data_IF_030079827109
#
_entry.id   IF_030079827109
#
_cell.length_a   1.000
_cell.length_b   1.000
_cell.length_c   1.000
_cell.angle_alpha   90.00
_cell.angle_beta   90.00
_cell.angle_gamma   90.00
#
_symmetry.space_group_name_H-M   'P 1'
#
loop_
_entity.id
_entity.type
_entity.pdbx_description
1 polymer ?
#
# COMPACT_ATOMS: atom_id res chain seq x y z
N UNK A 1 -57.93 -27.69 -14.98
CA UNK A 1 -57.95 -27.70 -16.79
C UNK A 1 -57.08 -26.67 -17.86
N UNK A 2 -56.62 -27.77 -18.52
CA UNK A 2 -55.95 -27.35 -19.44
C UNK A 2 -56.52 -26.80 -21.05
N UNK A 3 -55.98 -26.15 -22.13
CA UNK A 3 -56.53 -26.39 -23.28
C UNK A 3 -55.28 -25.48 -23.55
N UNK A 4 -54.17 -26.37 -24.18
CA UNK A 4 -54.14 -27.06 -25.22
C UNK A 4 -54.35 -26.18 -27.21
N UNK A 5 -54.04 -26.16 -28.21
CA UNK A 5 -52.68 -26.51 -28.49
C UNK A 5 -51.76 -25.50 -29.77
N UNK A 6 -50.16 -25.64 -29.75
CA UNK A 6 -50.09 -24.88 -31.23
C UNK A 6 -48.21 -24.78 -31.21
N UNK A 7 -47.40 -25.80 -31.92
CA UNK A 7 -46.30 -25.76 -31.60
C UNK A 7 -45.31 -24.99 -32.70
N UNK A 8 -43.91 -24.84 -32.27
CA UNK A 8 -43.14 -24.35 -32.86
C UNK A 8 -41.32 -24.80 -32.47
N UNK A 9 -41.15 -25.47 -33.83
CA UNK A 9 -40.27 -25.94 -34.13
C UNK A 9 -39.17 -26.14 -33.39
N UNK A 10 -37.88 -26.78 -33.03
CA UNK A 10 -36.17 -26.61 -32.92
C UNK A 10 -35.17 -26.83 -33.92
N UNK A 11 -34.32 -26.18 -33.92
CA UNK A 11 -33.29 -26.68 -34.95
C UNK A 11 -32.24 -25.24 -34.49
N UNK A 12 -31.27 -26.56 -33.77
CA UNK A 12 -29.87 -26.51 -34.10
C UNK A 12 -29.01 -27.82 -34.18
N UNK A 13 -27.65 -28.30 -34.46
CA UNK A 13 -26.80 -27.15 -34.93
C UNK A 13 -26.45 -27.53 -36.27
N UNK A 14 -25.62 -27.26 -37.03
CA UNK A 14 -24.47 -28.00 -38.39
C UNK A 14 -23.37 -26.54 -38.08
N UNK A 15 -22.10 -27.34 -38.16
CA UNK A 15 -20.74 -26.76 -38.66
C UNK A 15 -20.54 -26.24 -39.65
N UNK A 16 -19.42 -25.42 -39.83
CA UNK A 16 -19.10 -24.47 -40.38
C UNK A 16 -17.27 -25.48 -40.73
N UNK A 17 -17.46 -26.01 -41.85
CA UNK A 17 -16.31 -26.96 -41.99
C UNK A 17 -14.75 -25.81 -42.54
N UNK A 18 -13.84 -25.91 -42.50
CA UNK A 18 -12.92 -25.23 -42.67
C UNK A 18 -11.96 -26.13 -43.98
N UNK A 19 -11.96 -25.73 -45.80
CA UNK A 19 -11.05 -26.96 -46.19
C UNK A 19 -9.90 -25.70 -47.27
N UNK A 20 -8.57 -26.48 -46.97
CA UNK A 20 -7.24 -25.79 -47.86
C UNK A 20 -7.02 -24.28 -47.45
N UNK A 21 -6.42 -24.39 -46.58
CA UNK A 21 -5.37 -23.33 -46.20
C UNK A 21 -4.03 -23.00 -47.31
N UNK A 22 -4.25 -21.77 -47.85
CA UNK A 22 -3.62 -20.77 -48.10
C UNK A 22 -3.45 -19.58 -48.62
N UNK A 23 -3.13 -18.46 -47.73
CA UNK A 23 -2.68 -17.16 -48.11
C UNK A 23 -1.61 -16.81 -49.29
N UNK A 24 -1.89 -16.89 -49.80
CA UNK A 24 -0.67 -15.29 -51.13
C UNK A 24 -1.17 -14.77 -52.18
N UNK A 25 -0.53 -13.20 -51.89
CA UNK A 25 -0.68 -12.69 -52.76
C UNK A 25 0.67 -11.35 -53.33
N UNK A 26 1.08 -12.09 -54.37
CA UNK A 26 2.39 -11.02 -54.50
C UNK A 26 2.14 -9.76 -55.58
N UNK A 27 3.16 -8.89 -55.56
CA UNK A 27 3.07 -8.16 -56.55
C UNK A 27 3.89 -8.06 -57.96
N UNK A 28 4.28 -7.37 -58.58
CA UNK A 28 4.23 -6.01 -58.51
C UNK A 28 3.53 -4.73 -59.68
N UNK A 29 3.68 -4.10 -60.19
CA UNK A 29 4.60 -2.94 -60.31
C UNK A 29 4.03 -1.37 -60.40
N UNK A 30 4.67 -0.41 -59.70
CA UNK A 30 5.21 1.09 -60.51
C UNK A 30 3.79 1.76 -61.84
N UNK A 31 3.73 2.93 -61.52
CA UNK A 31 4.47 4.14 -61.83
C UNK A 31 3.55 5.62 -61.01
N UNK A 32 4.46 6.50 -60.51
CA UNK A 32 4.06 7.78 -60.31
C UNK A 32 4.88 8.47 -59.35
N UNK A 33 5.54 9.14 -59.86
CA UNK A 33 6.00 10.46 -59.06
C UNK A 33 5.62 11.37 -58.96
N UNK A 34 5.48 12.56 -57.15
CA UNK A 34 5.29 13.68 -57.03
C UNK A 34 5.59 14.12 -55.72
N UNK A 35 6.29 15.10 -55.04
CA UNK A 35 7.58 16.24 -55.11
C UNK A 35 8.05 15.72 -53.55
N UNK A 36 9.34 15.96 -53.25
CA UNK A 36 9.99 15.80 -52.47
C UNK A 36 9.43 17.67 -51.58
N UNK A 37 9.34 17.51 -50.21
CA UNK A 37 8.75 18.25 -48.92
C UNK A 37 10.38 18.54 -48.09
N UNK A 38 10.19 19.81 -48.07
CA UNK A 38 11.73 19.45 -46.59
C UNK A 38 11.64 19.24 -45.73
N UNK A 39 12.46 19.10 -44.55
CA UNK A 39 12.74 18.72 -43.13
C UNK A 39 11.86 20.16 -42.52
N UNK A 40 10.96 20.17 -41.29
CA UNK A 40 10.30 20.91 -40.49
C UNK A 40 11.19 21.04 -39.62
N UNK A 41 11.77 22.26 -39.08
CA UNK A 41 12.80 22.84 -37.94
C UNK A 41 11.83 22.10 -36.58
N UNK A 42 13.14 22.13 -35.50
CA UNK A 42 12.53 21.25 -34.22
C UNK A 42 11.50 22.26 -33.79
N UNK A 43 10.32 21.56 -33.19
CA UNK A 43 9.80 22.73 -32.49
C UNK A 43 10.16 22.58 -31.00
N UNK A 44 10.02 24.19 -30.87
CA UNK A 44 11.10 24.29 -28.77
C UNK A 44 10.23 23.75 -28.50
N UNK A 45 10.60 23.04 -27.12
CA UNK A 45 9.35 22.88 -26.27
C UNK A 45 8.99 24.19 -25.34
N UNK A 46 8.24 24.45 -25.09
CA UNK A 46 7.00 25.13 -24.10
C UNK A 46 7.91 25.80 -22.82
N UNK A 47 7.84 26.80 -22.39
CA UNK A 47 8.76 27.11 -20.97
C UNK A 47 7.54 26.96 -20.20
N UNK A 48 7.06 26.45 -19.82
CA UNK A 48 6.06 25.91 -18.81
C UNK A 48 5.58 24.53 -18.60
N UNK A 49 6.39 23.91 -19.28
CA UNK A 49 6.18 22.13 -19.65
C UNK A 49 7.11 22.11 -17.71
N UNK A 50 6.07 22.30 -16.32
CA UNK A 50 6.57 21.59 -15.42
C UNK A 50 6.46 20.16 -15.73
N UNK A 51 7.72 19.18 -15.87
CA UNK A 51 7.92 18.28 -15.42
C UNK A 51 7.45 17.74 -14.11
N UNK A 52 6.20 16.68 -14.46
CA UNK A 52 5.93 16.20 -12.74
C UNK A 52 7.34 15.88 -11.79
N UNK A 53 7.54 15.81 -11.11
CA UNK A 53 8.32 16.30 -9.91
C UNK A 53 8.71 14.66 -9.26
N UNK A 54 8.28 13.67 -10.66
CA UNK A 54 8.86 12.10 -10.24
C UNK A 54 10.38 11.72 -9.28
N UNK A 55 10.64 13.14 -8.43
CA UNK A 55 11.33 13.39 -7.50
C UNK A 55 10.90 12.38 -6.58
N UNK A 56 10.71 11.70 -6.17
CA UNK A 56 11.10 10.00 -5.53
C UNK A 56 12.46 10.07 -5.02
N UNK A 57 13.25 10.59 -4.39
CA UNK A 57 14.83 10.15 -4.06
C UNK A 57 14.12 8.32 -3.60
N UNK A 58 14.98 7.68 -4.42
CA UNK A 58 15.12 6.65 -4.31
C UNK A 58 15.79 6.24 -2.98
N UNK A 59 16.45 5.17 -2.62
CA UNK A 59 17.28 4.44 -1.73
C UNK A 59 18.57 4.04 -2.69
N UNK A 60 18.58 4.82 -3.35
CA UNK A 60 19.60 4.69 -4.40
C UNK A 60 21.42 5.41 -3.17
N UNK A 61 21.47 6.38 -2.77
CA UNK A 61 22.34 6.82 -1.99
C UNK A 61 22.59 6.37 -0.60
N UNK A 62 22.29 4.99 -0.65
CA UNK A 62 22.72 4.56 1.23
C UNK A 62 23.98 3.75 0.74
N UNK A 63 24.98 4.23 2.16
CA UNK A 63 25.85 3.88 2.28
C UNK A 63 26.51 2.35 2.62
N UNK A 64 27.33 1.78 2.35
CA UNK A 64 27.61 0.37 3.09
C UNK A 64 26.50 -1.06 2.44
N UNK A 65 26.00 -0.23 1.49
CA UNK A 65 25.18 -1.50 1.29
C UNK A 65 25.85 -2.65 0.29
N UNK A 66 25.64 -4.00 1.51
CA UNK A 66 26.58 -5.14 0.67
C UNK A 66 25.32 -5.53 -0.80
N UNK A 67 24.20 -5.30 -0.70
CA UNK A 67 22.96 -5.73 -1.71
C UNK A 67 21.99 -5.16 -1.00
N UNK A 68 20.88 -4.69 -2.62
CA UNK A 68 19.35 -4.67 -2.03
C UNK A 68 19.18 -5.67 -1.76
N UNK A 69 17.95 -5.50 -1.09
CA UNK A 69 16.88 -6.75 -0.90
C UNK A 69 15.30 -6.51 -1.05
N UNK A 70 15.02 -5.18 -1.61
CA UNK A 70 13.86 -4.88 -2.04
C UNK A 70 14.01 -3.85 -3.68
N UNK A 71 13.40 -3.95 -4.03
CA UNK A 71 13.57 -2.91 -5.72
C UNK A 71 13.41 -1.68 -5.64
N UNK A 72 12.72 -1.25 -4.71
CA UNK A 72 12.87 0.05 -4.19
C UNK A 72 14.42 0.62 -3.78
N UNK A 73 15.35 -0.20 -3.46
CA UNK A 73 16.51 -0.10 -2.76
C UNK A 73 16.15 0.53 -1.25
N UNK A 74 15.36 0.19 -0.77
CA UNK A 74 14.94 0.99 0.61
C UNK A 74 15.40 -0.16 1.73
N UNK A 75 15.05 -1.42 1.15
CA UNK A 75 15.60 -2.83 1.83
C UNK A 75 16.57 -2.98 1.39
N UNK A 76 17.83 -3.09 2.24
CA UNK A 76 19.65 -3.25 1.96
C UNK A 76 19.60 -4.40 3.48
N UNK A 77 20.87 -5.19 3.17
CA UNK A 77 21.68 -5.63 3.72
C UNK A 77 22.99 -4.60 3.93
N UNK A 78 22.94 -4.62 5.27
CA UNK A 78 24.14 -3.04 5.35
C UNK A 78 25.29 -4.06 6.19
N UNK A 79 26.70 -4.18 5.68
CA UNK A 79 27.65 -4.03 5.89
C UNK A 79 28.54 -2.78 7.17
N UNK A 80 29.49 -3.52 8.37
CA UNK A 80 29.97 -2.23 9.09
C UNK A 80 28.98 -2.18 10.02
N UNK A 81 27.87 -2.63 10.80
CA UNK A 81 26.89 -2.61 11.72
C UNK A 81 27.51 -1.96 12.75
N UNK A 82 28.75 -2.53 13.43
CA UNK A 82 29.08 -2.74 14.63
C UNK A 82 29.40 -1.52 15.52
N UNK A 83 28.37 -2.18 16.27
CA UNK A 83 27.89 -0.97 17.36
C UNK A 83 26.92 0.12 16.79
N UNK A 84 26.33 0.11 15.32
CA UNK A 84 25.70 0.78 14.92
C UNK A 84 23.65 0.20 15.05
N UNK A 85 22.60 1.22 15.16
CA UNK A 85 21.59 0.59 14.73
C UNK A 85 21.22 0.76 13.42
N UNK A 86 20.21 0.44 13.34
CA UNK A 86 18.94 0.54 11.74
C UNK A 86 18.54 2.31 11.64
N UNK A 87 18.22 2.79 12.82
CA UNK A 87 18.10 4.25 12.85
C UNK A 87 19.46 5.23 12.83
N UNK A 88 20.47 4.73 12.97
CA UNK A 88 21.66 5.76 12.86
C UNK A 88 22.09 5.29 11.19
N UNK A 89 22.18 4.27 10.84
CA UNK A 89 22.14 3.70 9.53
C UNK A 89 21.14 4.85 8.76
N UNK A 90 20.00 4.54 8.77
CA UNK A 90 19.38 5.33 7.68
C UNK A 90 19.65 7.12 7.82
N UNK A 91 19.51 7.45 9.41
CA UNK A 91 19.61 8.89 9.47
C UNK A 91 21.04 9.38 8.60
N UNK A 92 22.01 8.62 8.57
CA UNK A 92 23.26 8.70 8.15
C UNK A 92 22.98 9.48 6.55
N UNK A 93 21.83 8.80 5.62
CA UNK A 93 21.06 9.26 4.14
C UNK A 93 19.66 10.10 4.49
N UNK A 94 19.60 10.91 5.92
CA UNK A 94 18.25 11.42 6.21
C UNK A 94 16.84 10.66 6.33
N UNK A 95 17.53 9.40 6.41
CA UNK A 95 15.60 8.59 6.22
C UNK A 95 15.34 8.42 7.79
N UNK A 96 14.90 8.16 7.95
CA UNK A 96 14.13 7.10 9.11
C UNK A 96 13.94 5.43 8.76
N UNK A 97 14.16 4.83 9.78
CA UNK A 97 14.14 3.21 9.91
C UNK A 97 12.80 3.21 9.67
N UNK A 98 12.44 2.17 9.00
CA UNK A 98 11.07 1.35 9.32
C UNK A 98 10.90 -0.22 9.45
N UNK A 99 12.08 -0.87 9.65
CA UNK A 99 12.37 -2.30 9.80
C UNK A 99 13.75 -2.62 9.75
N UNK A 100 14.17 -3.25 10.89
CA UNK A 100 15.36 -3.69 11.22
C UNK A 100 15.53 -5.32 11.42
N UNK A 101 16.40 -6.01 10.25
CA UNK A 101 16.57 -7.47 10.92
C UNK A 101 17.82 -8.07 11.29
N UNK A 102 18.03 -8.78 11.99
CA UNK A 102 19.41 -10.13 12.63
C UNK A 102 19.03 -10.67 10.43
N UNK A 103 20.27 -10.68 9.76
CA UNK A 103 20.27 -11.69 8.49
C UNK A 103 20.96 -13.16 8.51
N UNK A 104 20.13 -13.79 7.72
CA UNK A 104 20.42 -15.16 8.16
C UNK A 104 21.75 -15.55 7.02
N UNK A 105 22.84 -16.19 6.93
CA UNK A 105 23.92 -16.53 6.26
C UNK A 105 24.31 -15.60 4.71
N UNK A 106 24.28 -14.35 5.21
CA UNK A 106 24.85 -13.30 4.30
C UNK A 106 23.85 -12.75 2.87
N UNK A 107 22.55 -13.13 3.68
CA UNK A 107 21.37 -12.97 2.94
C UNK A 107 20.60 -12.03 2.55
N UNK A 108 19.15 -12.07 2.33
CA UNK A 108 18.02 -10.84 2.23
C UNK A 108 17.47 -11.41 3.01
N UNK A 109 17.56 -12.91 3.87
CA UNK A 109 16.73 -13.11 4.75
C UNK A 109 16.57 -13.27 6.44
N UNK A 110 15.51 -12.66 6.68
CA UNK A 110 15.31 -12.47 7.82
C UNK A 110 15.87 -13.53 9.15
N UNK A 111 16.82 -13.20 9.93
CA UNK A 111 17.02 -14.44 11.18
C UNK A 111 16.20 -13.97 12.12
N UNK A 112 16.38 -13.08 12.47
CA UNK A 112 15.10 -12.32 13.89
C UNK A 112 15.08 -10.61 13.61
N UNK A 113 13.91 -10.57 14.00
CA UNK A 113 12.96 -9.06 13.88
C UNK A 113 13.25 -8.14 14.61
N UNK A 114 14.40 -7.04 14.29
CA UNK A 114 15.14 -6.02 15.61
C UNK A 114 13.92 -4.73 15.65
N UNK A 115 14.32 -4.55 16.59
CA UNK A 115 14.01 -2.52 16.92
C UNK A 115 15.22 -1.97 16.10
N UNK A 116 14.57 -0.44 15.49
CA UNK A 116 15.29 0.20 14.52
C UNK A 116 16.53 0.82 15.39
N UNK A 117 16.18 1.10 17.17
CA UNK A 117 17.21 1.07 17.91
C UNK A 117 17.71 0.20 18.36
N UNK A 118 17.81 -1.01 18.30
CA UNK A 118 18.61 -2.22 18.55
C UNK A 118 20.14 -2.16 18.04
N UNK A 119 21.01 -1.69 18.64
CA UNK A 119 22.78 -2.03 18.68
C UNK A 119 23.06 -3.46 18.93
N UNK A 120 23.41 -4.44 17.55
CA UNK A 120 23.94 -5.72 17.81
C UNK A 120 25.25 -5.90 18.04
N UNK A 121 26.05 -6.57 19.11
CA UNK A 121 27.23 -6.79 19.70
C UNK A 121 28.19 -7.62 18.67
N UNK A 122 29.34 -6.83 17.80
CA UNK A 122 29.93 -7.86 16.83
C UNK A 122 30.12 -7.18 16.07
N UNK A 123 30.36 -7.75 14.41
CA UNK A 123 30.58 -7.67 13.13
C UNK A 123 29.48 -8.25 12.27
N UNK A 124 28.32 -8.48 13.20
CA UNK A 124 27.00 -8.71 12.19
C UNK A 124 26.68 -7.81 10.94
N UNK A 125 26.35 -8.38 10.13
CA UNK A 125 25.40 -7.75 8.99
C UNK A 125 24.12 -7.45 9.23
N UNK A 126 23.26 -6.00 8.91
CA UNK A 126 22.09 -6.28 9.50
C UNK A 126 21.63 -5.57 8.22
N UNK A 127 19.92 -5.94 8.41
CA UNK A 127 19.19 -5.83 6.80
C UNK A 127 18.39 -4.58 7.55
N UNK A 128 18.40 -3.57 7.30
CA UNK A 128 18.00 -2.66 7.17
C UNK A 128 16.77 -2.02 6.11
N UNK A 129 15.67 -1.51 6.50
CA UNK A 129 14.27 -0.74 6.22
C UNK A 129 14.23 0.46 6.19
N UNK A 130 14.64 1.45 5.30
CA UNK A 130 14.67 2.87 4.76
C UNK A 130 13.44 3.15 4.97
N UNK A 131 13.52 4.28 4.92
CA UNK A 131 12.03 5.28 4.55
C UNK A 131 12.42 6.80 4.89
N UNK A 132 12.25 7.55 3.25
CA UNK A 132 12.35 8.94 3.26
C UNK A 132 10.72 9.66 3.81
N UNK A 133 11.19 10.91 4.82
CA UNK A 133 10.38 11.33 5.35
C UNK A 133 9.93 12.45 4.81
N UNK A 134 9.02 12.33 4.50
CA UNK A 134 8.18 13.56 2.96
C UNK A 134 8.74 15.19 4.00
N UNK A 135 10.22 15.55 4.31
CA UNK A 135 9.54 16.99 4.83
C UNK A 135 9.46 17.65 4.22
N UNK A 136 7.94 18.42 3.70
CA UNK A 136 7.31 19.22 3.83
C UNK A 136 7.08 20.36 5.35
N UNK A 137 8.24 21.09 6.00
CA UNK A 137 8.11 22.09 6.13
C UNK A 137 8.17 22.00 7.66
N UNK A 138 8.85 22.37 8.53
CA UNK A 138 8.60 22.83 10.16
C UNK A 138 7.48 23.72 10.15
N UNK A 139 6.80 23.91 11.49
CA UNK A 139 6.96 24.72 11.60
C UNK A 139 7.84 23.97 13.85
N UNK A 140 8.82 24.90 13.85
CA UNK A 140 9.52 24.73 14.95
C UNK A 140 8.36 24.66 16.35
N UNK A 141 8.61 23.90 17.32
CA UNK A 141 8.64 24.05 19.19
C UNK A 141 8.93 23.20 19.97
N UNK A 142 9.99 23.58 20.34
CA UNK A 142 9.99 22.79 21.59
C UNK A 142 10.38 21.58 22.43
N UNK A 143 11.44 21.17 22.54
CA UNK A 143 12.02 20.11 23.12
C UNK A 143 11.29 20.12 24.77
N UNK A 144 10.42 18.71 25.00
CA UNK A 144 11.01 18.82 26.24
C UNK A 144 11.31 17.65 27.03
N UNK A 145 12.53 17.53 27.66
CA UNK A 145 13.73 16.28 27.81
C UNK A 145 13.13 15.98 29.43
N UNK A 146 12.35 14.94 29.03
CA UNK A 146 12.14 14.06 30.58
C UNK A 146 12.43 12.82 30.59
N UNK A 147 13.30 12.71 31.12
CA UNK A 147 14.31 11.54 31.94
C UNK A 147 13.65 9.94 31.84
N UNK A 148 13.81 9.28 31.34
CA UNK A 148 13.51 7.69 31.40
C UNK A 148 12.84 7.12 32.93
N UNK A 149 11.60 6.46 32.88
CA UNK A 149 11.21 5.58 33.98
C UNK A 149 10.81 4.40 33.22
N UNK A 150 11.26 3.15 33.24
CA UNK A 150 10.42 1.94 32.37
C UNK A 150 9.18 1.80 33.08
N UNK A 151 8.32 1.01 32.75
CA UNK A 151 7.22 0.20 32.82
C UNK A 151 5.91 0.90 32.81
N UNK A 152 5.27 -0.10 32.09
CA UNK A 152 3.58 -0.80 32.35
C UNK A 152 2.83 0.65 32.42
N UNK A 153 1.83 0.89 31.11
CA UNK A 153 1.21 1.91 30.72
C UNK A 153 1.27 3.60 30.23
N UNK A 154 1.12 2.97 29.21
CA UNK A 154 1.06 4.06 28.09
C UNK A 154 0.00 4.07 27.55
N UNK A 155 -0.46 5.65 27.73
CA UNK A 155 -2.12 5.76 27.34
C UNK A 155 -2.19 5.56 25.64
N UNK A 156 -2.21 3.87 25.80
CA UNK A 156 -2.97 3.90 24.00
C UNK A 156 -3.92 4.65 23.46
N UNK A 157 -3.97 5.77 23.53
CA UNK A 157 -5.29 6.61 23.08
C UNK A 157 -5.68 5.98 21.85
N UNK A 158 -7.19 6.36 22.51
CA UNK A 158 -8.19 5.31 21.41
C UNK A 158 -8.96 6.44 20.41
N UNK A 159 -8.68 6.45 19.17
CA UNK A 159 -9.46 6.85 18.34
C UNK A 159 -10.57 6.12 17.79
N UNK A 160 -11.59 7.36 16.75
CA UNK A 160 -12.64 7.01 16.28
C UNK A 160 -11.91 6.97 14.78
N UNK A 161 -12.18 6.37 14.03
CA UNK A 161 -11.70 5.85 12.06
C UNK A 161 -13.23 7.19 11.24
N UNK A 162 -13.17 8.00 10.92
CA UNK A 162 -14.39 8.37 10.40
C UNK A 162 -14.63 8.39 9.35
N UNK A 163 -15.02 8.26 8.09
CA UNK A 163 -15.33 7.96 6.83
C UNK A 163 -15.86 9.20 6.44
N UNK A 164 -14.61 10.24 5.55
CA UNK A 164 -15.32 11.81 5.12
C UNK A 164 -16.33 12.02 4.34
N UNK A 165 -16.48 10.89 3.89
CA UNK A 165 -18.03 10.87 2.77
C UNK A 165 -19.57 10.36 3.53
N UNK A 166 -19.39 9.61 4.76
CA UNK A 166 -20.61 9.62 5.28
C UNK A 166 -20.61 9.90 6.23
N UNK A 167 -19.57 10.34 6.65
CA UNK A 167 -19.42 10.97 8.14
C UNK A 167 -19.37 10.28 9.29
N UNK A 168 -20.03 8.46 9.25
CA UNK A 168 -19.65 7.32 9.68
C UNK A 168 -18.83 6.80 10.15
N UNK A 169 -18.23 6.35 11.45
CA UNK A 169 -17.19 5.40 11.79
C UNK A 169 -17.10 3.84 11.70
N UNK A 170 -15.87 3.53 11.39
CA UNK A 170 -15.37 1.78 11.44
C UNK A 170 -15.72 1.08 12.53
N UNK A 171 -16.47 0.23 12.44
CA UNK A 171 -17.46 -0.31 13.46
C UNK A 171 -16.69 -1.93 13.13
N UNK A 172 -16.62 -2.89 14.13
CA UNK A 172 -16.44 -4.69 14.67
C UNK A 172 -18.09 -4.75 14.12
N UNK A 173 -18.19 -5.50 13.32
CA UNK A 173 -19.98 -6.15 13.11
C UNK A 173 -20.37 -6.87 14.42
N UNK A 174 -21.49 -6.85 14.21
CA UNK A 174 -21.77 -8.47 15.83
C UNK A 174 -21.58 -9.36 16.53
N UNK A 175 -20.93 -9.79 16.87
CA UNK A 175 -20.80 -10.81 17.72
C UNK A 175 -20.94 -12.34 17.11
N UNK A 176 -19.84 -13.11 16.68
CA UNK A 176 -19.72 -14.04 15.90
C UNK A 176 -18.68 -13.35 14.70
N UNK A 177 -19.26 -12.37 13.90
CA UNK A 177 -19.03 -11.78 12.19
C UNK A 177 -16.97 -11.29 12.34
N UNK A 178 -17.15 -11.58 11.72
CA UNK A 178 -15.41 -11.52 11.41
C UNK A 178 -15.33 -9.92 10.59
N UNK A 179 -16.43 -9.59 9.94
CA UNK A 179 -16.93 -8.52 9.39
C UNK A 179 -16.44 -6.96 9.69
N UNK A 180 -16.34 -6.06 9.32
CA UNK A 180 -16.20 -5.02 9.65
C UNK A 180 -17.12 -3.65 8.91
N UNK A 181 -17.68 -2.75 9.14
CA UNK A 181 -19.05 -1.93 8.87
C UNK A 181 -18.61 -0.67 9.39
N UNK A 182 -19.15 0.12 8.64
CA UNK A 182 -19.53 1.69 9.15
C UNK A 182 -20.42 2.41 10.00
N UNK A 183 -20.64 3.04 10.77
CA UNK A 183 -21.83 3.07 11.63
C UNK A 183 -21.76 4.42 12.05
N UNK A 184 -22.93 4.71 12.93
CA UNK A 184 -22.97 6.55 13.35
C UNK A 184 -22.06 6.18 14.84
N UNK A 185 -21.64 7.12 14.61
CA UNK A 185 -20.37 7.49 15.81
C UNK A 185 -20.34 7.62 16.95
N UNK A 186 -20.02 6.59 18.33
CA UNK A 186 -20.39 6.48 19.02
C UNK A 186 -18.97 6.13 20.23
N UNK A 187 -18.60 6.94 21.13
CA UNK A 187 -17.74 6.49 22.01
C UNK A 187 -17.19 5.51 22.81
N UNK A 188 -19.02 5.52 23.24
CA UNK A 188 -19.41 3.94 24.22
C UNK A 188 -19.22 2.77 23.46
N UNK A 189 -18.76 2.43 22.04
CA UNK A 189 -19.03 1.72 21.29
C UNK A 189 -17.82 0.89 21.49
N UNK A 190 -17.11 0.23 22.49
CA UNK A 190 -15.74 -0.12 22.44
C UNK A 190 -15.72 -0.73 20.80
N UNK A 191 -16.11 -1.47 19.98
CA UNK A 191 -15.66 -1.74 18.63
C UNK A 191 -15.61 -0.58 17.52
N UNK A 192 -15.93 0.31 17.98
CA UNK A 192 -15.48 1.83 17.38
C UNK A 192 -14.15 2.10 17.80
N UNK A 193 -13.61 2.04 19.03
CA UNK A 193 -12.45 2.46 19.80
C UNK A 193 -11.25 1.63 18.97
N UNK A 194 -10.23 2.50 18.30
CA UNK A 194 -8.62 1.68 17.48
C UNK A 194 -7.84 2.51 17.69
N UNK A 195 -6.71 1.62 17.83
CA UNK A 195 -5.54 2.07 18.44
C UNK A 195 -4.66 1.74 17.32
N UNK A 196 -3.46 3.16 16.65
CA UNK A 196 -2.62 2.71 16.18
C UNK A 196 -1.32 2.34 16.46
N UNK A 197 -0.54 1.26 16.07
CA UNK A 197 1.16 0.90 17.26
C UNK A 197 1.62 1.93 16.47
N UNK A 198 2.29 2.81 17.34
CA UNK A 198 2.89 3.95 17.22
C UNK A 198 4.43 3.33 17.04
N UNK A 199 5.23 3.02 15.91
CA UNK A 199 6.58 2.60 15.57
C UNK A 199 6.88 2.98 14.33
N UNK A 200 6.09 3.58 13.05
CA UNK A 200 6.18 3.86 11.67
C UNK A 200 5.17 4.86 10.79
N UNK A 201 5.23 5.49 9.52
CA UNK A 201 4.09 5.80 9.25
C UNK A 201 3.61 4.59 8.80
N UNK A 202 3.54 3.32 8.27
CA UNK A 202 3.15 1.83 8.24
C UNK A 202 2.70 1.69 10.05
N UNK A 203 1.50 1.62 10.64
CA UNK A 203 1.23 0.40 11.43
C UNK A 203 -0.18 -0.46 11.06
N UNK A 204 -0.21 -1.45 12.67
CA UNK A 204 -1.33 -1.99 12.94
C UNK A 204 -2.76 -1.15 13.23
N UNK A 205 -4.23 -1.12 12.96
CA UNK A 205 -4.95 -0.25 13.35
C UNK A 205 -5.85 -1.64 14.28
N UNK A 206 -5.76 -1.38 15.50
CA UNK A 206 -5.87 -2.69 16.43
C UNK A 206 -6.93 -2.07 17.45
N UNK A 207 -8.33 -2.61 17.19
CA UNK A 207 -9.56 -2.43 18.21
C UNK A 207 -8.75 -2.25 19.74
N UNK A 208 -9.49 -2.17 20.98
CA UNK A 208 -9.52 -2.63 22.29
C UNK A 208 -9.88 -3.85 22.24
N UNK A 209 -10.81 -4.43 21.73
CA UNK A 209 -10.82 -6.06 21.49
C UNK A 209 -10.07 -6.77 21.16
N UNK A 210 -9.34 -6.32 20.53
CA UNK A 210 -7.83 -6.91 20.51
C UNK A 210 -7.16 -7.52 18.89
N UNK A 211 -8.48 -7.18 18.26
CA UNK A 211 -7.94 -7.52 16.68
C UNK A 211 -7.54 -6.41 15.71
N UNK A 212 -7.02 -7.08 14.54
CA UNK A 212 -6.72 -5.66 13.87
C UNK A 212 -7.16 -5.53 12.27
N UNK A 213 -7.28 -4.46 11.67
CA UNK A 213 -7.90 -4.20 10.84
C UNK A 213 -7.24 -4.61 9.78
N UNK A 214 -7.83 -6.04 9.03
CA UNK A 214 -7.38 -6.77 7.65
C UNK A 214 -8.12 -6.00 6.31
N UNK A 215 -7.38 -6.23 5.31
CA UNK A 215 -8.02 -5.89 4.06
C UNK A 215 -8.46 -7.15 3.38
N UNK A 216 -9.07 -8.05 3.10
CA UNK A 216 -9.07 -9.23 2.49
C UNK A 216 -9.04 -9.26 1.09
N UNK A 217 -8.08 -9.65 0.54
CA UNK A 217 -7.63 -9.65 -1.06
C UNK A 217 -8.26 -11.36 -1.45
N UNK A 218 -10.14 -11.48 -1.59
CA UNK A 218 -10.25 -12.52 -2.72
C UNK A 218 -10.22 -12.60 -3.89
N UNK A 219 -8.91 -12.85 -4.67
CA UNK A 219 -8.57 -13.37 -5.98
C UNK A 219 -8.88 -12.17 -7.12
N UNK A 220 -8.60 -11.29 -6.63
CA UNK A 220 -8.56 -9.99 -7.80
C UNK A 220 -8.68 -8.41 -7.01
N UNK A 221 -8.19 -7.42 -7.10
CA UNK A 221 -7.98 -6.24 -6.62
C UNK A 221 -8.89 -5.90 -5.59
N UNK A 222 -10.21 -6.08 -5.20
CA UNK A 222 -11.24 -5.65 -4.40
C UNK A 222 -11.42 -6.78 -3.41
N UNK A 223 -11.39 -6.85 -2.09
CA UNK A 223 -12.44 -7.21 -0.74
C UNK A 223 -12.75 -6.96 0.01
N UNK A 224 -13.55 -7.37 0.52
CA UNK A 224 -13.59 -7.06 2.05
C UNK A 224 -12.94 -6.61 2.92
N UNK A 225 -13.30 -5.59 4.62
CA UNK A 225 -12.42 -5.84 5.26
C UNK A 225 -12.88 -6.16 6.39
N UNK A 226 -11.87 -6.83 7.24
CA UNK A 226 -12.44 -7.83 8.38
C UNK A 226 -11.58 -7.52 9.89
N UNK A 227 -11.93 -8.18 10.86
CA UNK A 227 -11.15 -8.25 11.88
C UNK A 227 -10.41 -9.36 11.79
N UNK A 228 -8.99 -9.66 12.31
CA UNK A 228 -8.22 -10.52 12.00
C UNK A 228 -7.34 -10.91 13.37
N UNK A 229 -6.58 -11.95 13.90
CA UNK A 229 -5.76 -12.07 14.91
C UNK A 229 -4.28 -10.92 14.21
N UNK A 230 -4.06 -10.44 14.88
CA UNK A 230 -3.03 -9.42 14.35
C UNK A 230 -1.49 -10.36 14.28
N UNK A 231 -1.29 -9.58 13.06
CA UNK A 231 0.53 -10.57 13.00
C UNK A 231 1.33 -9.16 12.62
N UNK A 232 2.18 -8.63 12.88
CA UNK A 232 3.09 -7.70 12.56
C UNK A 232 3.45 -7.44 10.82
N UNK A 233 3.87 -8.90 10.34
CA UNK A 233 4.06 -8.70 8.81
C UNK A 233 3.31 -9.14 8.03
N UNK A 234 1.90 -9.35 8.20
CA UNK A 234 1.06 -9.41 7.10
C UNK A 234 0.77 -7.70 6.32
N UNK A 235 1.04 -7.65 5.30
CA UNK A 235 0.76 -6.43 4.42
C UNK A 235 -0.44 -6.15 4.75
N UNK A 236 -1.55 -7.04 4.37
CA UNK A 236 -2.97 -6.33 4.39
C UNK A 236 -3.27 -6.09 5.76
N UNK A 237 -2.42 -6.05 6.48
CA UNK A 237 -2.69 -5.67 8.19
C UNK A 237 -1.80 -4.49 8.59
N UNK A 238 -0.58 -3.75 8.06
CA UNK A 238 -0.21 -2.66 7.91
C UNK A 238 -0.68 -1.89 7.51
N UNK A 239 -1.08 -0.40 8.17
CA UNK A 239 -1.73 0.61 7.39
C UNK A 239 -1.07 1.48 7.13
N UNK A 240 -1.06 2.99 6.71
CA UNK A 240 -0.64 3.90 6.64
C UNK A 240 -2.10 5.02 5.97
N UNK A 241 -1.86 6.32 6.63
CA UNK A 241 -2.99 7.03 6.86
C UNK A 241 -1.94 8.48 5.79
N UNK A 242 -2.21 8.65 4.84
CA UNK A 242 -1.81 9.51 3.91
C UNK A 242 -2.42 10.72 4.38
N UNK A 243 -1.74 11.96 4.73
CA UNK A 243 -1.80 13.29 4.78
C UNK A 243 -2.02 14.01 3.29
N UNK A 244 -3.12 14.92 3.32
CA UNK A 244 -3.61 15.36 2.48
C UNK A 244 -5.04 14.82 1.99
N UNK A 245 -4.66 14.10 1.60
CA UNK A 245 -5.55 12.62 0.39
C UNK A 245 -6.56 12.13 1.72
N UNK A 246 -6.36 11.53 3.10
CA UNK A 246 -6.49 11.16 3.90
C UNK A 246 -6.94 9.56 3.46
N UNK A 247 -6.52 9.35 2.48
CA UNK A 247 -6.61 7.79 2.27
C UNK A 247 -5.99 6.91 3.52
N UNK A 248 -6.97 6.15 3.32
CA UNK A 248 -5.59 5.16 4.46
C UNK A 248 -5.67 3.74 3.59
N UNK A 249 -4.05 3.48 3.47
CA UNK A 249 -3.59 2.60 2.15
C UNK A 249 -3.17 0.85 3.15
N UNK A 250 -2.58 0.43 2.61
CA UNK A 250 -2.08 -1.12 3.31
C UNK A 250 -1.00 -1.29 2.50
N UNK A 251 -0.07 -2.06 2.61
CA UNK A 251 1.14 -2.51 2.20
C UNK A 251 0.76 -3.50 0.35
N UNK A 252 -0.13 -3.28 0.38
CA UNK A 252 -0.53 -4.06 -0.79
C UNK A 252 -0.73 -3.20 -2.12
N UNK A 253 -0.88 -2.04 -1.23
CA UNK A 253 -1.45 -0.79 -2.20
C UNK A 253 -3.17 -0.44 -2.29
N UNK A 254 -3.70 -1.03 -1.37
CA UNK A 254 -5.28 -1.30 -1.74
C UNK A 254 -5.53 -0.28 -0.54
N UNK A 255 -6.30 0.97 -1.05
CA UNK A 255 -6.81 1.74 0.44
C UNK A 255 -8.56 1.66 1.14
N UNK A 256 -8.96 1.35 2.02
CA UNK A 256 -9.92 1.25 3.08
C UNK A 256 -10.97 2.09 2.36
N UNK A 257 -12.28 1.61 1.66
CA UNK A 257 -13.03 1.82 1.43
C UNK A 257 -14.43 1.90 1.79
N UNK A 258 -15.53 3.04 1.95
CA UNK A 258 -16.79 3.13 2.30
C UNK A 258 -17.48 3.23 1.47
N UNK A 259 -18.20 2.49 0.50
CA UNK A 259 -18.88 2.41 -0.43
C UNK A 259 -20.38 2.99 0.02
N UNK A 260 -20.25 4.73 -0.57
CA UNK A 260 -22.35 4.88 -0.49
C UNK A 260 -23.25 4.47 -0.54
N UNK A 261 -24.21 5.04 0.47
CA UNK A 261 -25.33 3.60 0.39
C UNK A 261 -25.01 2.16 0.88
N UNK A 262 -24.28 2.57 1.35
CA UNK A 262 -23.98 0.64 2.19
C UNK A 262 -23.21 1.42 3.29
N UNK A 263 -22.75 0.02 4.04
CA UNK A 263 -22.47 -0.02 5.68
C UNK A 263 -21.31 -0.39 5.50
N UNK A 264 -21.05 -1.66 4.61
CA UNK A 264 -20.10 -2.61 4.20
C UNK A 264 -18.36 -1.31 3.94
N UNK A 265 -17.28 -2.53 4.52
CA UNK A 265 -16.16 -1.46 4.32
C UNK A 265 -14.90 -2.44 3.69
N UNK A 266 -14.39 -2.20 2.97
CA UNK A 266 -13.49 -2.89 1.68
C UNK A 266 -12.26 -2.51 1.45
N UNK A 267 -10.86 -3.64 1.01
CA UNK A 267 -9.75 -2.95 0.76
C UNK A 267 -9.85 -3.02 -0.71
N UNK A 268 -9.60 -1.92 -1.60
CA UNK A 268 -9.14 -2.19 -3.15
C UNK A 268 -8.66 -1.29 -3.66
N UNK A 269 -8.63 -1.28 -5.08
CA UNK A 269 -7.33 -0.15 -5.60
C UNK A 269 -7.74 1.17 -4.86
N UNK A 270 -6.31 2.31 -4.80
CA UNK A 270 -6.78 3.43 -4.24
C UNK A 270 -7.03 4.59 -5.91
N UNK A 271 -7.92 5.32 -5.17
CA UNK A 271 -8.80 6.26 -6.13
C UNK A 271 -8.69 8.28 -5.09
N UNK A 272 -8.16 8.30 -6.01
CA UNK A 272 -7.66 9.74 -5.36
C UNK A 272 -8.82 10.49 -5.30
N UNK A 273 -9.52 10.22 -5.90
CA UNK A 273 -10.84 11.55 -6.17
C UNK A 273 -11.98 10.32 -5.89
N UNK A 274 -11.79 9.54 -4.73
CA UNK A 274 -13.02 9.14 -4.16
C UNK A 274 -13.36 9.52 -2.69
N UNK A 275 -13.91 10.12 -2.40
CA UNK A 275 -14.14 10.60 -1.04
C UNK A 275 -14.59 9.18 0.01
N UNK A 276 -14.90 8.14 -0.78
CA UNK A 276 -15.42 7.14 -0.02
C UNK A 276 -14.70 6.30 0.62
N UNK A 277 -13.06 6.81 0.01
CA UNK A 277 -12.12 6.07 0.80
C UNK A 277 -10.84 7.48 1.62
N UNK A 278 -11.72 8.43 1.79
CA UNK A 278 -10.82 9.25 2.86
C UNK A 278 -11.58 8.73 4.27
N UNK A 279 -10.43 8.91 5.38
CA UNK A 279 -10.64 8.50 6.74
C UNK A 279 -9.80 9.88 7.65
#
# INVERSE_FOLDING_TARGET
WLSEKGPAPHILPTHTTIHGGALLCGGPATFGTEPKAAPMPSASPDPWTVAPLNRFPECKDLMNVTKPCSESGCKVLVSEMAGRSCREYCKQSELVCIGAWEEAEGGCDAKEELRCDEVREGNSDLICECFMPFMEGEPTTTTTTTTARAEEGEDRATYQVRSRRSGLCLQEAGQGEQKLQVAPCDYMITGQQWTATRGGEMGQLRSVRGFCLEGMSRSGSDGEAARAPCTASLREQLWRRQVGSGLLENLRGQCLDAPEGTTAVRARSCGSASRSQEW
#
